data_IF_060888216258
#
_entry.id   IF_060888216258
#
_cell.length_a   1.000
_cell.length_b   1.000
_cell.length_c   1.000
_cell.angle_alpha   90.00
_cell.angle_beta   90.00
_cell.angle_gamma   90.00
#
_symmetry.space_group_name_H-M   'P 1'
#
loop_
_entity.id
_entity.type
_entity.pdbx_description
1 polymer ?
#
# COMPACT_ATOMS: atom_id res chain seq x y z
N UNK A 1 11.55 9.62 18.87
CA UNK A 1 10.67 9.93 17.92
C UNK A 1 11.26 8.76 16.76
N UNK A 2 12.57 8.53 16.93
CA UNK A 2 12.71 7.48 15.78
C UNK A 2 12.74 6.13 16.80
N UNK A 3 13.03 5.47 17.71
CA UNK A 3 13.17 4.36 18.51
C UNK A 3 11.45 4.20 18.88
N UNK A 4 10.77 4.98 19.01
CA UNK A 4 9.48 4.58 18.75
C UNK A 4 9.01 4.27 17.75
N UNK A 5 9.19 4.52 16.69
CA UNK A 5 8.83 4.22 14.78
C UNK A 5 9.45 2.94 14.96
N UNK A 6 10.59 2.49 15.47
CA UNK A 6 11.39 1.01 15.21
C UNK A 6 10.15 -0.29 15.95
N UNK A 7 10.19 0.67 17.34
CA UNK A 7 8.92 -0.41 18.46
C UNK A 7 7.56 -0.43 17.61
N UNK A 8 7.05 0.33 16.96
CA UNK A 8 5.53 0.25 16.33
C UNK A 8 6.05 -0.51 15.73
N UNK A 9 6.68 -0.03 14.66
CA UNK A 9 6.16 -0.92 13.21
C UNK A 9 7.44 -2.10 13.18
N UNK A 10 7.95 -2.82 14.30
CA UNK A 10 8.86 -3.95 14.23
C UNK A 10 10.20 -4.17 13.42
N UNK A 11 10.43 -2.48 13.32
CA UNK A 11 11.76 -2.73 12.33
C UNK A 11 12.93 -3.78 12.89
N UNK A 12 13.40 -4.02 11.96
CA UNK A 12 14.52 -5.17 12.16
C UNK A 12 15.75 -4.32 12.15
N UNK A 13 16.32 -3.53 13.14
CA UNK A 13 17.82 -2.96 12.80
C UNK A 13 18.68 -2.70 14.12
N UNK A 14 19.92 -2.58 13.93
CA UNK A 14 20.50 -2.59 15.46
C UNK A 14 20.55 -1.22 16.43
N UNK A 15 19.50 -0.36 16.13
CA UNK A 15 18.99 0.65 17.03
C UNK A 15 18.87 2.09 15.86
N UNK A 16 18.21 3.09 16.54
CA UNK A 16 17.85 4.37 15.47
C UNK A 16 19.06 4.48 14.81
N UNK A 17 20.10 4.33 15.04
CA UNK A 17 21.44 4.85 14.33
C UNK A 17 22.17 4.15 13.06
N UNK A 18 20.89 2.79 12.86
CA UNK A 18 21.69 2.06 12.07
C UNK A 18 20.98 2.68 10.47
N UNK A 19 22.26 2.80 9.62
CA UNK A 19 22.02 3.20 8.30
C UNK A 19 21.16 2.34 7.12
N UNK A 20 19.79 3.36 7.06
CA UNK A 20 18.58 2.33 5.95
C UNK A 20 19.38 1.36 5.01
N UNK A 21 20.50 2.11 4.30
CA UNK A 21 21.00 1.22 2.89
C UNK A 21 21.73 -0.39 3.56
N UNK A 22 21.46 -0.31 4.76
CA UNK A 22 21.82 -1.71 5.29
C UNK A 22 20.33 -3.18 5.71
N UNK A 23 19.46 -1.75 5.96
CA UNK A 23 17.89 -2.62 6.04
C UNK A 23 17.46 -3.16 4.73
N UNK A 24 16.52 -4.39 5.13
CA UNK A 24 16.03 -5.40 3.87
C UNK A 24 14.79 -4.31 3.46
N UNK A 25 15.02 -4.53 2.11
CA UNK A 25 13.48 -3.58 1.65
C UNK A 25 12.76 -3.54 2.66
N UNK A 26 12.05 -4.32 2.80
CA UNK A 26 11.13 -3.93 3.97
C UNK A 26 10.99 -3.37 4.97
N UNK A 27 12.35 -3.45 5.55
CA UNK A 27 12.65 -2.77 6.67
C UNK A 27 13.06 -1.08 6.39
N UNK A 28 13.56 -0.71 5.40
CA UNK A 28 13.37 0.01 4.68
C UNK A 28 12.15 0.81 4.37
N UNK A 29 10.95 0.05 4.02
CA UNK A 29 9.78 0.31 3.47
C UNK A 29 9.16 0.91 4.84
N UNK A 30 9.33 0.22 6.06
CA UNK A 30 9.03 0.73 7.55
C UNK A 30 9.47 1.91 7.77
N UNK A 31 10.84 2.16 7.68
CA UNK A 31 11.85 3.53 7.84
C UNK A 31 10.73 4.55 7.24
N UNK A 32 10.34 4.46 6.04
CA UNK A 32 9.53 5.02 4.97
C UNK A 32 8.00 5.75 5.79
N UNK A 33 7.45 4.50 5.73
CA UNK A 33 5.56 4.45 6.63
C UNK A 33 6.06 5.32 7.95
N UNK A 34 7.28 5.23 9.01
CA UNK A 34 7.38 5.52 10.26
C UNK A 34 7.49 7.02 10.12
N UNK A 35 8.38 7.61 8.83
CA UNK A 35 8.45 9.05 8.83
C UNK A 35 7.24 9.90 8.62
N UNK A 36 6.47 8.89 7.59
CA UNK A 36 4.76 9.88 7.39
C UNK A 36 4.12 9.60 8.02
N UNK A 37 4.30 8.27 9.36
CA UNK A 37 3.20 8.60 10.21
C UNK A 37 3.13 9.68 11.44
N UNK A 38 4.11 10.08 11.37
CA UNK A 38 4.85 10.99 12.46
C UNK A 38 4.20 12.36 12.33
N UNK A 39 3.97 12.43 10.47
CA UNK A 39 3.20 13.70 10.17
C UNK A 39 1.96 13.81 10.28
N UNK A 40 1.16 12.98 10.96
CA UNK A 40 0.07 12.56 10.90
C UNK A 40 -1.60 12.96 10.15
N UNK A 41 -1.03 12.35 8.68
CA UNK A 41 -1.54 12.70 7.52
C UNK A 41 -3.20 12.05 7.99
N UNK A 42 -4.25 13.18 7.06
CA UNK A 42 -5.03 12.80 6.53
C UNK A 42 -5.16 11.72 5.58
N UNK A 43 -4.42 12.34 4.85
CA UNK A 43 -4.41 11.44 3.14
C UNK A 43 -2.81 10.84 3.20
N UNK A 44 -2.51 9.60 3.22
CA UNK A 44 -1.86 8.82 2.42
C UNK A 44 -1.83 8.27 1.43
N UNK A 45 -0.99 8.48 0.46
CA UNK A 45 -0.74 8.07 -0.99
C UNK A 45 0.68 7.18 -0.95
N UNK A 46 0.42 6.22 -1.38
CA UNK A 46 1.56 5.17 -1.41
C UNK A 46 1.51 4.55 -2.60
N UNK A 47 2.77 4.46 -3.61
CA UNK A 47 3.33 4.36 -4.73
C UNK A 47 3.61 2.85 -5.02
N UNK A 48 3.49 1.82 -5.39
CA UNK A 48 4.23 0.61 -5.26
C UNK A 48 4.50 0.13 -3.65
N UNK A 49 4.03 0.25 -2.30
CA UNK A 49 4.08 -0.21 -0.98
C UNK A 49 4.94 -1.23 -0.99
N UNK A 50 4.52 -2.48 -1.44
CA UNK A 50 5.27 -3.52 -1.29
C UNK A 50 6.19 -4.52 -2.65
N UNK A 51 6.43 -3.27 -3.68
CA UNK A 51 7.99 -3.74 -4.46
C UNK A 51 8.96 -3.94 -4.33
N UNK A 52 9.31 -4.85 -4.81
CA UNK A 52 10.93 -5.67 -4.30
C UNK A 52 10.83 -6.11 -3.21
N UNK A 53 10.07 -6.36 -1.90
CA UNK A 53 9.40 -6.99 -0.53
C UNK A 53 8.93 -8.37 -0.59
N UNK A 54 10.13 -8.81 0.32
CA UNK A 54 9.14 -10.07 0.35
C UNK A 54 7.82 -10.56 1.05
N UNK A 55 7.93 -12.10 0.96
CA UNK A 55 5.98 -12.16 1.23
C UNK A 55 5.79 -11.84 3.00
N UNK A 56 6.41 -12.05 3.60
CA UNK A 56 6.65 -11.97 5.43
C UNK A 56 6.36 -10.54 5.33
N UNK A 57 7.46 -9.81 4.84
CA UNK A 57 7.43 -8.23 4.85
C UNK A 57 6.10 -7.57 4.49
N UNK A 58 5.66 -8.26 3.09
CA UNK A 58 4.51 -7.72 2.41
C UNK A 58 3.13 -7.59 3.67
N UNK A 59 2.98 -8.89 4.30
CA UNK A 59 2.31 -9.06 5.17
C UNK A 59 2.30 -8.01 6.33
N UNK A 60 3.35 -7.63 6.60
CA UNK A 60 3.95 -6.44 7.60
C UNK A 60 3.33 -5.22 7.66
N UNK A 61 3.61 -4.76 5.97
CA UNK A 61 3.43 -3.49 5.52
C UNK A 61 1.47 -3.76 5.27
N UNK A 62 0.91 -4.64 4.96
CA UNK A 62 -0.05 -4.93 4.83
C UNK A 62 -1.09 -4.39 6.12
N UNK A 63 -0.17 -4.59 7.03
CA UNK A 63 -1.21 -4.74 8.92
C UNK A 63 -0.66 -3.11 8.79
N UNK A 64 0.21 -2.52 8.74
CA UNK A 64 0.17 -0.90 8.89
C UNK A 64 -0.05 0.06 8.25
N UNK A 65 -1.07 -0.50 7.02
CA UNK A 65 -2.01 0.25 6.15
C UNK A 65 -3.36 0.20 6.78
N UNK A 66 -3.37 -0.87 6.84
CA UNK A 66 -4.86 -1.33 8.08
C UNK A 66 -5.18 -0.83 9.28
N UNK A 67 -3.74 -0.92 9.63
CA UNK A 67 -3.90 -0.03 10.95
C UNK A 67 -3.99 1.40 10.84
N UNK A 68 -3.51 2.00 10.36
CA UNK A 68 -3.46 3.21 9.64
C UNK A 68 -4.91 3.67 8.83
N UNK A 69 -5.37 3.14 8.39
CA UNK A 69 -6.97 3.13 7.68
C UNK A 69 -8.10 2.97 9.01
N UNK A 70 -7.75 2.06 10.17
CA UNK A 70 -8.80 1.83 11.26
C UNK A 70 -8.20 3.35 11.93
N UNK A 71 -7.59 4.34 11.87
CA UNK A 71 -7.38 5.41 12.44
C UNK A 71 -7.99 6.40 11.63
N UNK A 72 -8.64 6.20 10.81
CA UNK A 72 -8.97 7.10 10.11
C UNK A 72 -8.66 7.58 8.98
N UNK A 73 -6.99 7.39 8.79
CA UNK A 73 -6.22 7.81 7.77
C UNK A 73 -7.19 7.50 5.96
N UNK A 74 -7.48 8.29 5.42
CA UNK A 74 -7.74 7.94 4.06
C UNK A 74 -6.49 7.33 3.46
N UNK A 75 -6.52 6.43 2.92
CA UNK A 75 -5.38 5.58 2.07
C UNK A 75 -5.89 5.77 0.17
N UNK A 76 -4.46 6.22 -0.40
CA UNK A 76 -4.89 5.98 -2.15
C UNK A 76 -3.36 5.00 -2.36
N UNK A 77 -3.63 3.73 -2.86
CA UNK A 77 -2.49 3.04 -3.04
C UNK A 77 -2.43 2.66 -4.78
N UNK A 78 -1.32 2.77 -5.26
CA UNK A 78 -1.29 2.80 -6.48
C UNK A 78 -0.31 1.07 -6.64
N UNK A 79 -1.07 0.25 -6.99
CA UNK A 79 -0.01 -1.30 -7.26
C UNK A 79 -0.53 -1.74 -8.67
N UNK A 80 0.63 -2.30 -9.38
CA UNK A 80 0.49 -3.37 -10.07
C UNK A 80 0.17 -4.62 -9.97
N UNK A 81 0.47 -5.17 -8.70
CA UNK A 81 -0.31 -6.33 -7.86
C UNK A 81 -1.63 -6.53 -8.03
N UNK A 82 -2.63 -7.23 -9.07
CA UNK A 82 -3.78 -7.51 -8.69
C UNK A 82 -4.04 -7.90 -7.40
N UNK A 83 -3.50 -9.48 -6.48
CA UNK A 83 -3.84 -9.97 -5.57
C UNK A 83 -3.91 -8.47 -4.60
N UNK A 84 -3.23 -8.12 -4.82
CA UNK A 84 -2.72 -6.75 -3.64
C UNK A 84 -3.82 -5.93 -3.80
N UNK A 85 -4.25 -5.36 -4.63
CA UNK A 85 -5.33 -4.53 -4.98
C UNK A 85 -6.68 -5.39 -4.67
N UNK A 86 -6.95 -6.19 -5.07
CA UNK A 86 -7.91 -6.81 -4.40
C UNK A 86 -8.45 -7.07 -3.17
N UNK A 87 -7.02 -7.54 -2.62
CA UNK A 87 -6.76 -7.75 -1.31
C UNK A 87 -6.84 -6.73 -0.18
N UNK A 88 -6.25 -5.70 -0.70
CA UNK A 88 -6.41 -4.12 0.41
C UNK A 88 -7.36 -3.15 0.17
N UNK A 89 -8.20 -3.46 -0.58
CA UNK A 89 -8.72 -2.04 -1.52
C UNK A 89 -10.31 -2.02 -0.82
N UNK A 90 -10.83 -1.31 -0.46
CA UNK A 90 -12.61 -1.01 -0.54
C UNK A 90 -12.95 -0.18 -1.80
N UNK A 91 -12.13 0.36 -2.27
CA UNK A 91 -12.86 0.95 -3.62
C UNK A 91 -11.77 0.98 -4.58
N UNK A 92 -11.71 -0.01 -5.79
CA UNK A 92 -10.72 0.51 -6.63
C UNK A 92 -11.00 1.20 -8.18
N UNK A 93 -10.11 1.78 -8.72
CA UNK A 93 -9.89 2.77 -9.60
C UNK A 93 -9.42 2.32 -10.91
N UNK A 94 -9.44 1.96 -11.62
CA UNK A 94 -8.91 1.79 -12.74
C UNK A 94 -8.53 2.66 -13.93
N UNK A 95 -7.64 3.08 -14.24
CA UNK A 95 -7.06 3.99 -14.96
C UNK A 95 -6.29 3.26 -16.12
N UNK A 96 -6.29 3.87 -17.41
CA UNK A 96 -5.55 3.55 -18.59
C UNK A 96 -5.39 4.46 -19.45
N UNK A 97 -4.17 4.71 -20.13
CA UNK A 97 -3.63 5.81 -20.47
C UNK A 97 -4.04 7.40 -19.98
N UNK A 98 -3.89 7.64 -19.25
CA UNK A 98 -4.40 8.48 -18.51
C UNK A 98 -5.63 9.35 -17.88
N UNK A 99 -6.35 7.68 -18.55
CA UNK A 99 -8.00 7.95 -18.34
C UNK A 99 -8.55 6.92 -17.11
N UNK A 100 -9.90 7.52 -16.33
CA UNK A 100 -10.33 6.57 -15.22
C UNK A 100 -11.40 5.81 -16.71
N UNK A 101 -11.11 4.48 -15.92
CA UNK A 101 -11.89 3.76 -16.87
C UNK A 101 -13.18 2.98 -15.99
N UNK A 102 -12.97 3.41 -14.82
CA UNK A 102 -14.14 2.53 -13.88
C UNK A 102 -13.62 2.69 -12.66
N UNK A 103 -14.53 2.94 -11.57
CA UNK A 103 -14.24 2.65 -10.26
C UNK A 103 -15.35 1.52 -9.49
N UNK A 104 -14.65 0.47 -8.93
CA UNK A 104 -15.55 -0.71 -8.89
C UNK A 104 -15.50 -0.55 -6.81
N UNK A 105 -16.78 -0.99 -6.55
CA UNK A 105 -16.34 -1.24 -5.32
C UNK A 105 -16.09 -2.40 -4.86
N UNK A 106 -16.04 -3.04 -3.90
CA UNK A 106 -15.31 -4.35 -3.30
C UNK A 106 -16.16 -5.41 -3.79
N UNK A 107 -17.65 -5.24 -3.67
CA UNK A 107 -18.53 -6.06 -4.27
C UNK A 107 -18.77 -6.37 -5.43
N UNK A 108 -18.16 -5.44 -6.06
CA UNK A 108 -18.43 -5.51 -8.27
C UNK A 108 -16.95 -6.08 -8.50
N UNK A 109 -15.77 -5.53 -7.42
CA UNK A 109 -14.24 -5.88 -7.78
C UNK A 109 -13.64 -7.30 -7.99
N UNK A 110 -13.08 -7.82 -8.26
CA UNK A 110 -13.21 -9.36 -9.51
C UNK A 110 -11.88 -8.71 -10.62
N UNK A 111 -11.30 -9.93 -10.69
CA UNK A 111 -10.13 -10.10 -11.59
C UNK A 111 -10.70 -9.45 -12.76
N UNK A 112 -11.75 -11.00 -13.22
CA UNK A 112 -12.23 -10.42 -14.64
C UNK A 112 -12.54 -8.85 -14.63
N UNK A 113 -13.67 -8.63 -14.36
CA UNK A 113 -13.77 -7.12 -13.97
C UNK A 113 -12.78 -5.51 -14.31
N UNK A 114 -12.19 -6.07 -13.99
CA UNK A 114 -10.74 -5.17 -13.30
C UNK A 114 -9.94 -5.02 -15.20
N UNK A 115 -9.64 -6.10 -15.17
CA UNK A 115 -8.98 -6.43 -16.72
C UNK A 115 -9.65 -6.17 -18.13
N UNK A 116 -11.06 -5.95 -17.36
CA UNK A 116 -12.35 -5.62 -19.09
C UNK A 116 -11.91 -4.23 -18.91
N UNK A 117 -11.59 -3.62 -17.93
CA UNK A 117 -11.67 -2.01 -17.60
C UNK A 117 -10.01 -1.40 -18.09
N UNK A 118 -9.30 -2.38 -17.45
CA UNK A 118 -7.82 -2.22 -17.57
C UNK A 118 -7.27 -2.67 -19.41
N UNK A 119 -8.12 -3.49 -20.09
CA UNK A 119 -7.86 -3.95 -21.36
C UNK A 119 -8.51 -2.94 -22.30
N UNK A 120 -9.70 -2.22 -22.00
CA UNK A 120 -10.17 -0.79 -22.34
C UNK A 120 -11.43 -1.48 -22.63
N UNK A 121 -12.56 -2.35 -21.91
CA UNK A 121 -13.53 -2.59 -22.33
C UNK A 121 -14.10 -2.13 -21.77
N UNK A 122 -15.85 -2.26 -21.56
CA UNK A 122 -16.98 -1.98 -20.67
C UNK A 122 -17.47 -2.98 -20.20
N UNK A 123 -17.72 -3.04 -18.69
CA UNK A 123 -18.32 -4.26 -17.82
C UNK A 123 -19.98 -4.69 -18.47
N UNK A 124 -20.19 -3.46 -19.17
CA UNK A 124 -21.77 -3.86 -19.78
C UNK A 124 -21.77 -4.32 -21.22
N UNK A 125 -20.60 -4.68 -21.50
CA UNK A 125 -20.76 -5.03 -23.20
C UNK A 125 -21.12 -6.63 -23.19
#
# INVERSE_FOLDING_TARGET
MVKRGIEELHIKCFGPQHECDNLSGGNQQKVVFAKWIYTEPKVLILDEPTRGVDIGAKKEIYNIINDLAAKGVAIIMVSSELPEVLGMSDRIMVVREGMVRGVLDKEEADQENIMILATGGNINE
#
